data_IF_171407354940
#
_entry.id   IF_171407354940
#
_cell.length_a   1.000
_cell.length_b   1.000
_cell.length_c   1.000
_cell.angle_alpha   90.00
_cell.angle_beta   90.00
_cell.angle_gamma   90.00
#
_symmetry.space_group_name_H-M   'P 1'
#
loop_
_entity.id
_entity.type
_entity.pdbx_description
1 polymer ?
#
# COMPACT_ATOMS: atom_id res chain seq x y z
N UNK A 1 -5.07 -21.73 -4.47
CA UNK A 1 -4.61 -21.11 -3.67
C UNK A 1 -4.31 -21.19 -2.54
N UNK A 2 -2.91 -21.81 -1.85
CA UNK A 2 -3.39 -21.95 -0.36
C UNK A 2 -3.33 -20.24 0.43
N UNK A 3 -2.64 -19.09 -0.03
CA UNK A 3 -3.14 -18.07 0.68
C UNK A 3 -4.31 -16.92 -0.35
N UNK A 4 -5.33 -17.37 -1.17
CA UNK A 4 -6.62 -16.93 -1.57
C UNK A 4 -5.20 -16.38 -3.23
N UNK A 5 -4.24 -16.10 -3.45
CA UNK A 5 -3.36 -15.32 -4.64
C UNK A 5 -3.83 -13.92 -5.01
N UNK A 6 -4.87 -13.89 -5.88
CA UNK A 6 -5.24 -12.73 -6.20
C UNK A 6 -6.03 -11.79 -4.80
N UNK A 7 -6.64 -12.84 -4.68
CA UNK A 7 -8.10 -12.24 -3.54
C UNK A 7 -7.56 -13.14 -1.92
N UNK A 8 -5.92 -12.13 -1.11
CA UNK A 8 -5.71 -13.54 0.39
C UNK A 8 -6.52 -13.37 1.03
N UNK A 9 -7.84 -12.27 1.50
CA UNK A 9 -8.70 -12.12 2.55
C UNK A 9 -7.87 -10.98 3.28
N UNK A 10 -6.76 -10.12 3.25
CA UNK A 10 -6.00 -9.57 3.96
C UNK A 10 -6.36 -8.25 4.64
N UNK A 11 -5.93 -8.14 6.11
CA UNK A 11 -6.57 -7.02 6.47
C UNK A 11 -5.56 -6.14 7.20
N UNK A 12 -5.47 -4.54 6.87
CA UNK A 12 -4.55 -4.00 7.08
C UNK A 12 -3.38 -4.03 6.45
N UNK A 13 -3.44 -4.32 5.12
CA UNK A 13 -2.39 -4.70 4.31
C UNK A 13 -2.54 -3.78 2.89
N UNK A 14 -1.67 -2.83 2.54
CA UNK A 14 -1.35 -1.93 1.16
C UNK A 14 -0.87 -2.87 0.12
N UNK A 15 -1.44 -2.90 -0.95
CA UNK A 15 -0.44 -3.58 -1.81
C UNK A 15 -0.14 -2.58 -2.65
N UNK A 16 1.57 -2.30 -2.80
CA UNK A 16 2.06 -1.04 -3.54
C UNK A 16 2.80 -1.74 -4.66
N UNK A 17 2.83 -1.52 -5.73
CA UNK A 17 3.41 -1.81 -6.60
C UNK A 17 3.42 -0.64 -7.94
N UNK A 18 4.59 -0.84 -8.78
CA UNK A 18 5.13 0.04 -9.75
C UNK A 18 4.63 -0.88 -11.06
N UNK A 19 4.35 0.04 -12.26
CA UNK A 19 3.73 -0.67 -13.19
C UNK A 19 4.63 -0.65 -14.24
N UNK A 20 5.88 -0.73 -13.88
CA UNK A 20 7.25 -0.94 -14.94
C UNK A 20 8.00 -1.85 -14.34
N UNK A 21 7.85 -2.23 -13.22
CA UNK A 21 8.13 -3.75 -12.54
C UNK A 21 7.38 -4.90 -13.00
N UNK A 22 7.98 -5.95 -13.70
CA UNK A 22 7.32 -6.98 -14.20
C UNK A 22 6.39 -8.06 -13.43
N UNK A 23 6.94 -7.63 -11.63
CA UNK A 23 6.37 -8.14 -11.16
C UNK A 23 4.87 -7.81 -10.67
N UNK A 24 4.30 -6.99 -11.09
CA UNK A 24 3.31 -6.17 -10.14
C UNK A 24 2.16 -7.20 -10.86
N UNK A 25 2.24 -7.58 -11.95
CA UNK A 25 1.13 -8.97 -12.92
C UNK A 25 0.72 -9.95 -11.61
N UNK A 26 1.57 -10.26 -11.02
CA UNK A 26 1.37 -11.37 -9.85
C UNK A 26 0.75 -10.74 -8.65
N UNK A 27 0.43 -9.40 -8.42
CA UNK A 27 0.20 -9.04 -7.15
C UNK A 27 -1.45 -8.61 -7.63
N UNK A 28 -1.50 -7.47 -6.03
CA UNK A 28 -3.15 -6.87 -5.88
C UNK A 28 -2.75 -6.29 -6.62
N UNK A 29 -3.29 -4.92 -7.35
CA UNK A 29 -3.00 -3.83 -8.12
C UNK A 29 -4.42 -3.27 -8.21
N UNK A 30 -5.42 -3.80 -8.09
CA UNK A 30 -6.61 -3.03 -7.80
C UNK A 30 -7.25 -3.24 -6.38
N UNK A 31 -7.78 -2.57 -5.83
CA UNK A 31 -8.43 -2.39 -4.13
C UNK A 31 -9.75 -3.40 -4.17
N UNK A 32 -9.66 -4.51 -3.88
CA UNK A 32 -10.45 -5.58 -3.80
C UNK A 32 -11.68 -5.62 -2.34
N UNK A 33 -11.77 -3.70 -2.02
CA UNK A 33 -12.59 -3.22 -0.51
C UNK A 33 -12.07 -2.07 0.09
N UNK A 34 -12.42 -2.15 1.12
CA UNK A 34 -11.86 -1.37 2.36
C UNK A 34 -10.73 -2.11 3.06
N UNK A 35 -10.30 -2.74 3.58
CA UNK A 35 -9.48 -4.09 4.17
C UNK A 35 -8.69 -4.46 3.26
N UNK A 36 -8.63 -4.38 1.83
CA UNK A 36 -7.57 -4.78 0.93
C UNK A 36 -7.24 -3.53 -0.26
N UNK A 37 -6.62 -2.76 0.27
CA UNK A 37 -6.31 -1.18 -0.93
C UNK A 37 -5.10 -1.69 -1.76
N UNK A 38 -5.23 -1.16 -3.08
CA UNK A 38 -3.77 -1.27 -3.80
C UNK A 38 -3.64 0.12 -4.11
N UNK A 39 -2.50 0.19 -4.72
CA UNK A 39 -1.99 1.24 -4.79
C UNK A 39 -0.72 1.01 -6.59
N UNK A 40 -0.83 1.56 -7.36
CA UNK A 40 -0.26 1.13 -8.61
C UNK A 40 0.26 2.74 -9.19
N UNK A 41 1.94 2.34 -9.06
CA UNK A 41 2.30 3.37 -9.02
C UNK A 41 2.96 3.69 -10.41
N UNK A 42 2.22 4.52 -11.30
CA UNK A 42 2.93 5.11 -12.53
C UNK A 42 4.53 5.19 -12.62
N UNK A 43 5.40 4.54 -13.81
CA UNK A 43 6.48 4.96 -13.76
C UNK A 43 7.25 4.11 -12.63
N UNK A 44 6.61 3.63 -11.88
CA UNK A 44 7.40 3.05 -10.47
C UNK A 44 7.84 1.72 -10.99
N UNK A 45 9.28 1.20 -10.68
CA UNK A 45 10.18 0.15 -11.03
C UNK A 45 9.89 -0.84 -9.53
N UNK A 46 10.13 -2.19 -9.51
CA UNK A 46 10.64 -2.97 -8.32
C UNK A 46 10.72 -1.79 -6.70
N UNK A 47 10.29 -2.12 -6.51
CA UNK A 47 10.15 -1.62 -4.68
C UNK A 47 10.78 -0.20 -4.98
N UNK A 48 10.17 0.92 -5.74
CA UNK A 48 10.99 2.01 -5.60
C UNK A 48 10.15 2.69 -4.95
N UNK A 49 9.06 2.68 -4.44
CA UNK A 49 8.62 3.36 -3.40
C UNK A 49 9.37 3.75 -2.13
N UNK A 50 9.68 2.19 -1.75
CA UNK A 50 10.64 2.03 -0.55
C UNK A 50 12.34 2.74 -0.58
N UNK A 51 12.98 2.87 -1.60
CA UNK A 51 14.06 3.57 -1.96
C UNK A 51 13.93 5.07 -1.08
N UNK A 52 14.99 5.45 -0.93
CA UNK A 52 14.96 6.90 -0.64
C UNK A 52 14.52 8.14 -1.45
N UNK A 53 14.11 9.18 -1.04
CA UNK A 53 13.54 10.33 -1.80
C UNK A 53 14.96 10.91 -2.21
N UNK A 54 14.35 11.26 -3.55
CA UNK A 54 15.66 12.21 -4.58
C UNK A 54 15.01 13.62 -4.83
N UNK A 55 15.43 14.40 -5.46
CA UNK A 55 14.63 15.49 -6.07
C UNK A 55 14.38 15.14 -7.44
N UNK A 56 14.82 14.24 -8.05
CA UNK A 56 14.65 13.98 -9.53
C UNK A 56 13.54 12.71 -9.38
N UNK A 57 12.92 12.39 -7.99
CA UNK A 57 12.00 11.45 -8.26
C UNK A 57 10.41 11.99 -9.08
N UNK A 58 10.03 11.12 -9.64
CA UNK A 58 8.85 11.11 -10.38
C UNK A 58 7.25 12.07 -9.64
N UNK A 59 6.67 12.04 -10.44
CA UNK A 59 5.41 13.05 -9.49
C UNK A 59 4.84 12.18 -8.76
N UNK A 60 4.11 10.39 -9.96
CA UNK A 60 3.41 9.91 -9.29
C UNK A 60 4.41 8.97 -8.21
N UNK A 61 5.56 8.88 -7.96
CA UNK A 61 6.49 8.63 -6.97
C UNK A 61 6.37 9.14 -5.73
N UNK A 62 6.42 10.53 -5.70
CA UNK A 62 6.08 11.17 -4.79
C UNK A 62 4.38 11.34 -4.08
N UNK A 63 3.31 11.15 -5.28
CA UNK A 63 1.86 11.16 -4.74
C UNK A 63 1.83 9.44 -4.15
N UNK A 64 2.89 8.69 -4.49
CA UNK A 64 2.33 7.24 -4.11
C UNK A 64 3.27 7.29 -2.94
N UNK A 65 4.16 7.62 -2.21
CA UNK A 65 4.59 7.99 -0.91
C UNK A 65 3.69 8.58 -0.08
N UNK A 66 3.23 9.71 -0.36
CA UNK A 66 2.15 10.34 0.60
C UNK A 66 1.25 9.58 0.71
N UNK A 67 0.63 8.49 -0.61
CA UNK A 67 -0.70 7.82 -0.52
C UNK A 67 -0.44 6.90 1.51
N UNK A 68 0.60 6.51 1.02
CA UNK A 68 1.16 4.91 1.90
C UNK A 68 1.47 5.54 3.01
N UNK A 69 1.80 7.29 3.55
CA UNK A 69 2.23 7.72 4.67
C UNK A 69 0.64 8.12 5.32
N UNK A 70 -0.29 8.38 4.11
CA UNK A 70 -1.40 8.72 4.75
C UNK A 70 -2.65 7.57 5.63
N UNK A 71 -2.42 6.63 4.93
CA UNK A 71 -2.64 4.96 5.08
C UNK A 71 -2.24 4.69 6.20
N UNK A 72 -1.02 4.73 6.51
CA UNK A 72 -0.41 4.55 8.06
C UNK A 72 -0.94 5.49 8.99
N UNK A 73 -0.57 6.42 8.70
CA UNK A 73 -1.70 7.81 9.75
C UNK A 73 -3.18 6.95 9.85
N UNK A 74 -3.91 6.57 8.87
CA UNK A 74 -5.21 5.99 9.18
C UNK A 74 -4.94 4.94 9.93
N UNK A 75 -4.14 3.68 10.08
CA UNK A 75 -3.82 2.66 11.26
C UNK A 75 -3.45 2.95 12.33
N UNK A 76 -2.61 3.99 12.31
CA UNK A 76 -2.63 4.15 13.64
C UNK A 76 -3.49 5.02 14.69
N UNK A 77 -3.84 5.85 14.24
CA UNK A 77 -4.88 6.41 14.70
C UNK A 77 -6.33 5.43 14.78
N UNK A 78 -6.81 4.33 14.20
CA UNK A 78 -7.58 3.68 14.52
C UNK A 78 -6.93 2.36 15.52
N UNK A 79 -5.75 2.19 15.61
CA UNK A 79 -5.19 1.39 16.73
C UNK A 79 -5.64 1.98 17.74
N UNK A 80 -4.58 3.14 17.44
CA UNK A 80 -5.03 4.04 19.09
C UNK A 80 -6.21 3.80 19.80
N UNK A 81 -7.19 4.61 19.04
CA UNK A 81 -8.65 4.38 19.56
C UNK A 81 -9.08 3.22 20.12
N UNK A 82 -8.75 2.13 19.49
CA UNK A 82 -8.80 0.66 19.82
C UNK A 82 -8.02 0.50 21.35
N UNK A 83 -7.15 0.48 21.18
CA UNK A 83 -6.71 0.77 22.46
C UNK A 83 -7.31 1.02 23.88
N UNK A 84 -8.28 2.42 23.75
CA UNK A 84 -8.42 3.37 24.52
C UNK A 84 -9.74 2.67 24.88
N UNK A 85 -10.83 2.02 24.16
CA UNK A 85 -11.84 1.23 24.03
C UNK A 85 -11.69 0.07 24.96
N UNK A 86 -10.45 -0.52 24.79
CA UNK A 86 -9.97 -2.04 25.55
C UNK A 86 -9.71 -1.58 26.90
N UNK A 87 -9.32 -0.77 27.44
CA UNK A 87 -9.10 -0.26 29.25
C UNK A 87 -10.08 0.27 29.78
N UNK A 88 -11.81 0.35 29.29
CA UNK A 88 -13.08 0.49 29.78
C UNK A 88 -13.70 -0.81 29.94
#
# INVERSE_FOLDING_TARGET
SYYGGQTPGANQVLFVNGDTDPWHVLSVTQALGSSESALLIRTGSHCLDMAPERPSDSPSLRLGRQNIFQQLQTWLKLAKESQVKGEV
#
